data_IF_197769623005
#
_entry.id   IF_197769623005
#
_cell.length_a   1.000
_cell.length_b   1.000
_cell.length_c   1.000
_cell.angle_alpha   90.00
_cell.angle_beta   90.00
_cell.angle_gamma   90.00
#
_symmetry.space_group_name_H-M   'P 1'
#
loop_
_entity.id
_entity.type
_entity.pdbx_description
1 polymer ?
#
# COMPACT_ATOMS: atom_id res chain seq x y z
N UNK A 1 9.53 -5.82 32.51
CA UNK A 1 9.38 -7.26 31.46
C UNK A 1 8.49 -6.86 30.37
N UNK A 2 9.03 -7.01 28.70
CA UNK A 2 8.69 -6.63 27.78
C UNK A 2 7.59 -7.83 27.52
N UNK A 3 6.18 -7.22 27.56
CA UNK A 3 5.20 -8.61 26.96
C UNK A 3 5.84 -8.87 25.36
N UNK A 4 5.72 -10.27 25.04
CA UNK A 4 5.93 -10.45 23.78
C UNK A 4 4.36 -9.87 23.55
N UNK A 5 4.49 -9.15 22.05
CA UNK A 5 3.74 -8.53 21.31
C UNK A 5 3.36 -9.60 20.25
N UNK A 6 2.32 -10.39 20.75
CA UNK A 6 1.58 -11.36 19.76
C UNK A 6 1.04 -10.43 18.65
N UNK A 7 2.00 -10.38 17.89
CA UNK A 7 1.50 -9.38 16.76
C UNK A 7 0.83 -10.68 16.06
N UNK A 8 -0.72 -10.00 16.29
CA UNK A 8 -2.18 -10.33 15.58
C UNK A 8 -1.75 -10.67 14.48
N UNK A 9 -2.28 -11.38 13.32
CA UNK A 9 -2.12 -11.61 11.84
C UNK A 9 -2.12 -10.23 10.84
N UNK A 10 -3.64 -9.11 11.13
CA UNK A 10 -3.94 -8.21 10.79
C UNK A 10 -2.74 -7.22 10.96
N UNK A 11 -2.24 -6.64 12.47
CA UNK A 11 -0.80 -5.94 12.19
C UNK A 11 0.04 -5.98 11.66
N UNK A 12 0.70 -7.25 11.33
CA UNK A 12 1.72 -7.69 10.58
C UNK A 12 1.29 -7.23 9.20
N UNK A 13 -0.03 -7.67 8.62
CA UNK A 13 -0.59 -7.47 6.95
C UNK A 13 -0.82 -5.87 7.31
N UNK A 14 -0.64 -5.01 8.03
CA UNK A 14 -0.68 -3.89 7.79
C UNK A 14 0.31 -3.10 7.91
N UNK A 15 1.24 -3.75 8.50
CA UNK A 15 2.89 -3.40 8.60
C UNK A 15 3.64 -3.52 7.14
N UNK A 16 2.75 -4.74 6.73
CA UNK A 16 3.81 -5.06 5.57
C UNK A 16 3.06 -4.38 4.13
N UNK A 17 1.86 -4.17 4.22
CA UNK A 17 0.74 -3.08 3.39
C UNK A 17 1.30 -1.74 2.98
N UNK A 18 1.86 -1.13 4.28
CA UNK A 18 2.46 -0.11 4.40
C UNK A 18 3.59 0.14 4.05
N UNK A 19 5.12 -0.90 4.25
CA UNK A 19 6.16 -0.97 3.47
C UNK A 19 6.20 -1.42 2.18
N UNK A 20 4.87 -2.04 1.38
CA UNK A 20 5.18 -1.81 -0.06
C UNK A 20 4.77 -0.99 -0.75
N UNK A 21 3.75 0.06 0.15
CA UNK A 21 3.35 1.24 -0.55
C UNK A 21 4.22 2.08 -0.64
N UNK A 22 5.44 2.30 0.75
CA UNK A 22 6.24 3.62 0.82
C UNK A 22 7.48 2.92 -0.40
N UNK A 23 7.41 1.40 -0.49
CA UNK A 23 8.85 0.89 -1.44
C UNK A 23 8.18 1.36 -2.81
N UNK A 24 6.77 0.57 -3.39
CA UNK A 24 6.30 1.84 -4.59
C UNK A 24 6.61 3.29 -4.82
N UNK A 25 6.30 3.76 -4.62
CA UNK A 25 7.01 5.11 -4.52
C UNK A 25 8.46 5.41 -4.29
N UNK A 26 9.64 4.66 -3.90
CA UNK A 26 10.56 4.82 -4.36
C UNK A 26 11.21 4.15 -5.51
N UNK A 27 10.69 3.01 -5.82
CA UNK A 27 10.85 2.16 -7.15
C UNK A 27 9.69 2.24 -8.41
N UNK A 28 8.95 2.90 -8.03
CA UNK A 28 7.88 2.79 -9.32
C UNK A 28 7.53 1.26 -9.29
N UNK A 29 7.59 0.36 -9.33
CA UNK A 29 7.52 -0.93 -9.54
C UNK A 29 6.08 -1.40 -9.61
N UNK A 30 6.11 -2.18 -11.11
CA UNK A 30 4.28 -2.05 -10.90
C UNK A 30 3.90 -4.01 -10.45
N UNK A 31 4.83 -4.45 -10.09
CA UNK A 31 4.94 -6.04 -8.81
C UNK A 31 4.82 -5.51 -7.71
N UNK A 32 5.11 -4.65 -7.01
CA UNK A 32 4.80 -3.93 -5.83
C UNK A 32 3.32 -3.92 -5.60
N UNK A 33 3.24 -3.02 -6.49
CA UNK A 33 1.16 -2.46 -6.88
C UNK A 33 0.49 -3.22 -7.00
N UNK A 34 1.13 -4.52 -7.61
CA UNK A 34 -0.18 -5.82 -8.02
C UNK A 34 0.02 -6.07 -6.38
N UNK A 35 1.51 -6.24 -5.75
CA UNK A 35 1.68 -7.04 -4.23
C UNK A 35 0.20 -6.13 -3.13
N UNK A 36 0.30 -5.05 -3.27
CA UNK A 36 -0.40 -4.20 -2.45
C UNK A 36 -1.90 -4.34 -2.77
N UNK A 37 -1.78 -4.46 -3.69
CA UNK A 37 -3.35 -4.45 -4.56
C UNK A 37 -4.00 -6.30 -4.24
N UNK A 38 -3.16 -7.17 -4.18
CA UNK A 38 -3.81 -8.72 -3.86
C UNK A 38 -3.86 -8.47 -2.20
N UNK A 39 -3.11 -8.02 -1.48
CA UNK A 39 -2.96 -7.86 0.44
C UNK A 39 -4.00 -7.25 0.85
N UNK A 40 -4.61 -6.16 -0.02
CA UNK A 40 -5.79 -5.36 0.29
C UNK A 40 -7.34 -6.21 -0.04
N UNK A 41 -7.26 -7.12 -1.35
CA UNK A 41 -8.21 -8.26 -1.75
C UNK A 41 -7.59 -8.97 -0.66
N UNK A 42 -6.76 -9.80 -0.20
CA UNK A 42 -6.99 -10.81 1.12
C UNK A 42 -7.30 -10.31 2.23
N UNK A 43 -7.11 -9.40 2.49
CA UNK A 43 -7.46 -8.46 3.63
C UNK A 43 -9.58 -8.61 3.61
N UNK A 44 -9.73 -7.71 3.15
CA UNK A 44 -11.17 -7.45 2.78
C UNK A 44 -11.82 -8.89 2.73
N UNK A 45 -11.45 -10.05 1.99
CA UNK A 45 -12.13 -11.38 2.10
C UNK A 45 -11.95 -12.37 3.69
N UNK A 46 -11.06 -11.59 4.10
CA UNK A 46 -10.55 -12.50 5.67
C UNK A 46 -10.95 -11.63 6.68
N UNK A 47 -11.34 -10.51 6.18
CA UNK A 47 -11.74 -9.71 7.76
C UNK A 47 -12.79 -9.28 8.49
N UNK A 48 -12.99 -11.16 9.27
CA UNK A 48 -13.84 -10.96 10.71
C UNK A 48 -13.69 -10.25 11.50
N UNK A 49 -12.56 -8.92 11.61
CA UNK A 49 -12.42 -8.34 12.36
C UNK A 49 -12.64 -6.73 11.91
N UNK A 50 -13.18 -6.51 12.45
CA UNK A 50 -13.90 -4.47 11.98
C UNK A 50 -12.90 -4.04 12.22
N UNK A 51 -11.63 -4.28 13.34
CA UNK A 51 -10.78 -3.29 13.43
C UNK A 51 -9.60 -3.44 11.43
N UNK A 52 -9.82 -4.24 11.01
CA UNK A 52 -8.99 -4.89 9.87
C UNK A 52 -9.48 -4.14 8.59
N UNK A 53 -10.93 -4.55 8.78
CA UNK A 53 -11.74 -3.69 7.81
C UNK A 53 -11.64 -2.21 7.81
N UNK A 54 -11.31 -1.31 9.01
CA UNK A 54 -11.56 0.11 9.01
C UNK A 54 -10.09 -0.23 8.35
N UNK A 55 -8.77 -0.20 8.68
CA UNK A 55 -7.70 -0.31 8.36
C UNK A 55 -7.31 -0.79 6.65
N UNK A 56 -8.28 -1.85 5.98
CA UNK A 56 -8.00 -1.78 5.05
C UNK A 56 -8.34 -0.30 4.00
N UNK A 57 -9.30 -0.51 4.46
CA UNK A 57 -10.12 0.57 3.73
C UNK A 57 -9.78 2.36 3.67
N UNK A 58 -8.83 2.62 4.89
CA UNK A 58 -7.79 3.63 5.17
C UNK A 58 -6.68 3.43 4.09
N UNK A 59 -6.19 2.03 3.92
CA UNK A 59 -4.94 1.40 3.14
C UNK A 59 -5.40 2.00 2.04
N UNK A 60 -6.35 1.19 1.39
CA UNK A 60 -6.82 1.56 -0.11
C UNK A 60 -7.07 3.03 -0.72
N UNK A 61 -7.45 3.87 0.42
CA UNK A 61 -7.39 5.12 0.32
C UNK A 61 -6.09 5.73 0.24
N UNK A 62 -4.74 5.34 0.67
CA UNK A 62 -3.76 5.78 0.46
C UNK A 62 -2.75 5.23 -0.54
N UNK A 63 -3.43 4.31 -0.84
CA UNK A 63 -3.09 3.39 -2.28
C UNK A 63 -3.13 4.29 -3.38
N UNK A 64 -4.40 4.28 -3.76
CA UNK A 64 -5.10 5.45 -4.67
C UNK A 64 -4.64 7.01 -4.63
N UNK A 65 -4.24 7.03 -3.67
CA UNK A 65 -3.53 8.74 -3.55
C UNK A 65 -1.68 8.40 -3.77
N UNK A 66 -1.27 7.33 -3.80
CA UNK A 66 0.12 6.78 -3.86
C UNK A 66 0.37 6.50 -5.61
N UNK A 67 -0.71 5.76 -5.65
CA UNK A 67 -0.88 5.08 -7.01
C UNK A 67 -1.11 6.42 -8.43
N UNK A 68 -2.00 7.25 -7.83
CA UNK A 68 -2.43 8.01 -8.52
C UNK A 68 -1.59 9.48 -8.75
N UNK A 69 -0.83 9.76 -7.89
CA UNK A 69 0.53 10.66 -7.88
C UNK A 69 1.49 9.92 -8.84
N UNK A 70 1.66 10.45 -9.96
CA UNK A 70 2.57 10.49 -10.75
C UNK A 70 3.96 10.81 -10.48
N UNK A 71 5.18 9.57 -9.80
CA UNK A 71 6.19 9.98 -9.44
C UNK A 71 6.80 11.06 -9.93
N UNK A 72 7.30 12.28 -9.50
CA UNK A 72 6.94 13.08 -10.29
C UNK A 72 8.70 13.25 -11.06
N UNK A 73 9.13 12.24 -11.38
CA UNK A 73 10.38 11.33 -12.26
C UNK A 73 9.73 11.17 -13.71
N UNK A 74 8.64 10.99 -13.78
CA UNK A 74 8.18 11.36 -15.21
C UNK A 74 7.37 12.29 -15.59
N UNK A 75 8.27 13.80 -15.49
CA UNK A 75 7.75 15.13 -16.11
C UNK A 75 7.96 14.74 -17.62
N UNK A 76 6.90 13.73 -18.52
CA UNK A 76 7.26 14.52 -19.73
C UNK A 76 7.77 15.60 -20.16
N UNK A 77 8.91 15.93 -20.75
CA UNK A 77 9.53 17.00 -21.08
C UNK A 77 8.56 17.24 -22.62
N UNK A 78 8.09 18.46 -22.34
CA UNK A 78 7.07 19.78 -23.53
C UNK A 78 8.27 19.50 -24.54
N UNK A 79 8.15 18.70 -25.88
CA UNK A 79 8.38 18.53 -27.00
C UNK A 79 8.25 19.72 -27.58
N UNK A 80 9.80 20.47 -26.91
CA UNK A 80 10.02 22.00 -28.00
C UNK A 80 9.68 21.67 -29.16
N UNK A 81 8.69 22.09 -30.31
CA UNK A 81 8.77 22.55 -31.55
C UNK A 81 9.25 23.38 -31.72
N UNK A 82 10.11 23.96 -32.70
CA UNK A 82 11.02 25.11 -33.34
C UNK A 82 9.85 25.87 -34.00
#
# INVERSE_FOLDING_TARGET
>A
MATPQYHDTPDIVIAATQWLMHRYQQTACRTLARLVEQHLRWIERHASDRRLAEASQRLAAQWTAVSRTPSAGCATLPASVH
#
